data_IF_597597097734
#
_entry.id   IF_597597097734
#
_cell.length_a   1.000
_cell.length_b   1.000
_cell.length_c   1.000
_cell.angle_alpha   90.00
_cell.angle_beta   90.00
_cell.angle_gamma   90.00
#
_symmetry.space_group_name_H-M   'P 1'
#
loop_
_entity.id
_entity.type
_entity.pdbx_description
1 polymer ?
#
# COMPACT_ATOMS: atom_id res chain seq x y z
N UNK A 1 30.55 50.31 30.83
CA UNK A 1 29.63 49.23 31.83
C UNK A 1 28.25 48.72 30.94
N UNK A 2 28.12 47.66 30.46
CA UNK A 2 27.19 46.76 29.96
C UNK A 2 25.83 47.15 30.28
N UNK A 3 24.38 47.43 29.78
CA UNK A 3 23.53 46.16 29.85
C UNK A 3 22.80 45.95 28.48
N UNK A 4 23.47 44.40 28.07
CA UNK A 4 23.03 43.42 27.25
C UNK A 4 21.45 43.14 27.54
N UNK A 5 20.25 44.13 26.95
CA UNK A 5 18.78 43.26 26.99
C UNK A 5 18.82 42.25 26.87
N UNK A 6 18.38 41.28 27.76
CA UNK A 6 17.92 39.58 27.57
C UNK A 6 17.25 39.45 26.84
N UNK A 7 16.79 39.09 25.31
CA UNK A 7 15.66 38.45 24.99
C UNK A 7 14.97 37.37 25.59
N UNK A 8 14.29 37.54 26.31
CA UNK A 8 13.37 36.07 27.07
C UNK A 8 12.65 35.48 25.94
N UNK A 9 12.60 34.14 25.82
CA UNK A 9 11.87 33.55 24.83
C UNK A 9 10.37 33.30 25.24
N UNK A 10 9.17 34.22 24.26
CA UNK A 10 8.17 34.02 24.66
C UNK A 10 7.87 31.93 24.00
N UNK A 11 7.44 31.50 25.21
CA UNK A 11 7.02 30.38 25.70
C UNK A 11 5.67 30.32 25.03
N UNK A 12 4.98 31.07 24.35
CA UNK A 12 3.21 30.99 24.34
C UNK A 12 2.90 30.73 22.85
N UNK A 13 3.68 30.29 22.15
CA UNK A 13 3.75 30.10 20.15
C UNK A 13 4.04 28.82 19.67
N UNK A 14 3.18 27.77 20.09
CA UNK A 14 3.33 26.30 19.61
C UNK A 14 3.69 26.07 18.43
N UNK A 15 3.66 27.13 17.11
CA UNK A 15 4.11 26.96 16.03
C UNK A 15 5.52 27.45 15.38
N UNK A 16 6.47 27.72 16.84
CA UNK A 16 7.47 27.93 16.43
C UNK A 16 8.47 27.16 16.47
N UNK A 17 8.21 26.26 18.37
CA UNK A 17 8.78 25.48 18.61
C UNK A 17 9.17 24.16 17.78
N UNK A 18 8.16 23.58 16.48
CA UNK A 18 8.90 22.43 15.74
C UNK A 18 9.97 22.61 14.79
N UNK A 19 10.65 23.97 14.81
CA UNK A 19 11.66 24.26 13.96
C UNK A 19 13.00 24.25 14.48
N UNK A 20 13.36 23.34 15.73
CA UNK A 20 13.83 23.00 16.31
C UNK A 20 14.86 21.37 16.53
N UNK A 21 14.18 20.74 14.86
CA UNK A 21 15.12 19.63 14.88
C UNK A 21 14.71 19.29 13.85
N UNK A 22 15.91 18.35 13.33
CA UNK A 22 16.08 18.37 11.66
C UNK A 22 14.59 17.43 11.68
N UNK A 23 14.03 17.79 10.38
CA UNK A 23 12.89 16.98 10.11
C UNK A 23 13.66 15.63 9.84
N UNK A 24 13.35 14.25 9.67
CA UNK A 24 13.54 13.43 9.01
C UNK A 24 12.72 13.20 8.26
N UNK A 25 13.32 12.55 6.05
CA UNK A 25 12.53 12.62 5.24
C UNK A 25 12.59 11.31 5.10
N UNK A 26 12.21 10.34 4.88
CA UNK A 26 11.91 9.14 4.04
C UNK A 26 11.89 8.96 2.64
N UNK A 27 12.89 8.84 1.56
CA UNK A 27 12.12 9.39 0.35
C UNK A 27 12.36 7.55 -0.18
N UNK A 28 11.16 7.05 -0.89
CA UNK A 28 11.23 6.11 -1.66
C UNK A 28 11.26 6.05 -3.05
N UNK A 29 11.99 5.82 -3.31
CA UNK A 29 12.62 6.14 -5.28
C UNK A 29 11.74 4.88 -6.12
N UNK A 30 10.37 4.57 -5.85
CA UNK A 30 10.03 3.52 -7.29
C UNK A 30 10.78 4.57 -8.49
N UNK A 31 11.04 5.44 -8.86
CA UNK A 31 11.11 6.26 -9.87
C UNK A 31 12.57 6.74 -9.78
N UNK A 32 13.35 6.64 -10.55
CA UNK A 32 14.86 7.47 -11.30
C UNK A 32 14.92 8.49 -11.81
N UNK A 33 13.95 8.90 -12.56
CA UNK A 33 13.84 10.03 -13.54
C UNK A 33 13.55 11.38 -12.66
N UNK A 34 12.51 11.30 -11.67
CA UNK A 34 12.03 12.40 -10.55
C UNK A 34 12.86 12.76 -9.29
N UNK A 35 13.91 11.63 -9.16
CA UNK A 35 14.31 11.75 -8.14
C UNK A 35 15.48 13.11 -7.83
N UNK A 36 16.26 13.49 -8.79
CA UNK A 36 16.90 14.58 -8.40
C UNK A 36 16.28 15.96 -8.33
N UNK A 37 15.31 16.30 -8.70
CA UNK A 37 14.30 17.25 -9.14
C UNK A 37 13.73 17.84 -8.08
N UNK A 38 13.34 16.32 -7.37
CA UNK A 38 12.49 16.21 -5.82
C UNK A 38 13.22 16.49 -5.02
N UNK A 39 14.69 15.59 -5.05
CA UNK A 39 15.95 15.92 -3.57
C UNK A 39 15.64 17.48 -3.91
N UNK A 40 15.77 18.18 -5.27
CA UNK A 40 16.37 19.62 -4.95
C UNK A 40 15.24 19.99 -4.13
N UNK A 41 13.81 20.21 -4.86
CA UNK A 41 13.12 20.45 -4.53
C UNK A 41 12.79 20.52 -2.59
N UNK A 42 12.65 19.24 -2.13
CA UNK A 42 12.81 19.05 -0.53
C UNK A 42 14.00 19.52 -0.06
N UNK A 43 15.34 19.69 -0.64
CA UNK A 43 16.31 20.25 -0.15
C UNK A 43 15.94 22.19 0.20
N UNK A 44 15.19 22.45 -0.66
CA UNK A 44 14.94 23.68 -0.70
C UNK A 44 13.70 24.38 0.66
N UNK A 45 12.88 23.40 0.51
CA UNK A 45 11.81 23.28 1.65
C UNK A 45 12.78 23.07 2.75
N UNK A 46 12.96 22.01 3.32
CA UNK A 46 14.21 21.84 4.53
C UNK A 46 15.27 21.15 4.27
N UNK A 47 15.75 22.47 4.30
CA UNK A 47 17.57 22.29 4.17
C UNK A 47 18.51 21.31 4.91
N UNK A 48 17.89 21.17 6.50
CA UNK A 48 18.21 21.25 7.83
C UNK A 48 17.91 19.29 7.92
N UNK A 49 16.77 18.79 6.75
CA UNK A 49 16.41 17.48 6.99
C UNK A 49 17.55 16.75 6.82
N UNK A 50 17.68 15.80 7.73
CA UNK A 50 18.08 13.96 7.15
C UNK A 50 17.12 13.69 6.42
N UNK A 51 18.44 13.23 5.06
CA UNK A 51 17.52 12.22 4.10
C UNK A 51 17.78 10.46 4.45
N UNK A 52 16.71 10.08 4.01
CA UNK A 52 16.68 8.27 4.40
C UNK A 52 16.11 8.25 2.85
N UNK A 53 16.88 7.26 1.79
CA UNK A 53 16.24 6.86 0.72
C UNK A 53 16.45 5.50 0.87
N UNK A 54 15.22 5.17 -0.08
CA UNK A 54 15.15 3.67 -0.13
C UNK A 54 14.77 3.36 -1.62
N UNK A 55 15.95 2.68 -2.34
CA UNK A 55 16.33 2.43 -3.64
C UNK A 55 16.54 0.78 -4.04
N UNK A 56 15.99 0.30 -5.01
CA UNK A 56 16.21 -0.49 -5.31
C UNK A 56 17.94 -0.67 -5.82
N UNK A 57 18.26 0.40 -6.26
CA UNK A 57 19.94 0.41 -7.30
C UNK A 57 20.80 1.39 -5.90
N UNK A 58 20.86 0.67 -4.80
CA UNK A 58 21.68 1.61 -3.57
C UNK A 58 23.08 2.21 -4.09
N UNK A 59 23.64 1.30 -4.74
CA UNK A 59 25.24 1.62 -5.18
C UNK A 59 25.12 2.46 -6.62
N UNK A 60 24.35 2.39 -7.55
CA UNK A 60 24.69 3.51 -8.48
C UNK A 60 23.93 4.93 -8.00
N UNK A 61 23.23 5.06 -6.71
CA UNK A 61 22.73 5.96 -5.99
C UNK A 61 23.90 6.51 -4.73
N UNK A 62 24.89 5.77 -4.83
CA UNK A 62 25.56 6.15 -3.96
C UNK A 62 26.65 6.90 -4.42
N UNK A 63 27.08 6.11 -6.03
CA UNK A 63 27.95 6.76 -6.83
C UNK A 63 27.64 8.39 -7.15
N UNK A 64 26.13 8.28 -7.26
CA UNK A 64 25.28 9.70 -7.73
C UNK A 64 25.17 10.73 -6.92
N UNK A 65 25.48 10.05 -5.55
CA UNK A 65 25.71 11.09 -4.07
C UNK A 65 26.57 11.33 -3.77
N UNK A 66 27.94 10.81 -3.71
CA UNK A 66 29.51 10.97 -3.15
C UNK A 66 29.31 12.42 -3.23
N UNK A 67 29.60 13.25 -2.13
CA UNK A 67 29.71 14.44 -1.66
C UNK A 67 28.86 15.33 -0.90
N UNK A 68 27.76 14.34 -0.02
CA UNK A 68 26.84 14.71 0.48
C UNK A 68 26.17 13.93 2.12
N UNK A 69 27.11 14.37 2.85
CA UNK A 69 26.75 13.66 4.24
C UNK A 69 25.46 13.32 4.93
N UNK A 70 24.74 14.18 4.84
CA UNK A 70 22.66 14.12 5.12
C UNK A 70 22.46 12.73 4.61
N UNK A 71 22.79 12.06 3.86
CA UNK A 71 21.74 10.94 3.45
C UNK A 71 21.84 9.43 3.92
N UNK A 72 20.96 8.79 4.24
CA UNK A 72 21.29 7.21 4.69
C UNK A 72 20.06 6.46 2.98
N UNK A 73 21.34 5.32 2.99
CA UNK A 73 20.87 4.74 1.46
C UNK A 73 20.24 3.35 2.01
N UNK A 74 19.03 3.14 1.94
CA UNK A 74 18.43 1.76 2.33
C UNK A 74 18.28 1.22 1.02
N UNK A 75 18.70 -0.28 1.35
CA UNK A 75 18.55 -1.16 -0.05
C UNK A 75 17.06 -1.79 -0.46
N UNK A 76 16.39 -1.55 -0.88
CA UNK A 76 14.56 -2.42 -1.17
C UNK A 76 15.61 -3.95 -1.63
N UNK A 77 14.45 -4.85 -1.53
CA UNK A 77 14.75 -6.02 -1.36
C UNK A 77 14.36 -6.26 -2.87
N UNK A 78 15.75 -6.55 -3.91
CA UNK A 78 16.14 -6.96 -5.11
C UNK A 78 14.95 -7.97 -5.70
N UNK A 79 14.43 -7.82 -6.74
CA UNK A 79 14.24 -8.43 -7.89
C UNK A 79 13.17 -9.15 -7.30
N UNK A 80 11.90 -8.71 -6.41
CA UNK A 80 10.10 -8.36 -6.64
C UNK A 80 9.76 -7.17 -6.60
N UNK A 81 8.63 -7.35 -7.09
CA UNK A 81 7.45 -6.24 -6.92
C UNK A 81 7.42 -5.47 -5.13
N UNK A 82 7.63 -4.44 -5.25
CA UNK A 82 7.82 -3.47 -3.99
C UNK A 82 6.64 -3.87 -3.01
N UNK A 83 6.35 -4.26 -2.23
CA UNK A 83 5.77 -4.79 -1.32
C UNK A 83 6.05 -5.19 0.22
N UNK A 84 4.97 -4.00 1.12
CA UNK A 84 5.14 -4.29 2.70
C UNK A 84 5.48 -5.60 3.07
N UNK A 85 4.66 -6.87 1.94
CA UNK A 85 5.04 -7.99 2.47
C UNK A 85 6.44 -8.70 2.22
N UNK A 86 7.20 -7.97 0.94
CA UNK A 86 8.35 -8.19 0.70
C UNK A 86 9.61 -7.85 1.49
N UNK A 87 9.64 -6.77 1.85
CA UNK A 87 10.51 -6.19 2.86
C UNK A 87 10.68 -6.39 3.90
N UNK A 88 10.10 -7.66 4.57
CA UNK A 88 10.43 -8.03 6.12
C UNK A 88 9.81 -7.37 7.75
N UNK A 89 9.59 -8.17 8.47
CA UNK A 89 8.65 -7.51 9.54
C UNK A 89 9.94 -6.87 9.98
N UNK A 90 11.23 -7.10 10.49
CA UNK A 90 12.43 -6.96 10.97
C UNK A 90 12.65 -5.61 10.30
N UNK A 91 12.72 -5.36 9.19
CA UNK A 91 13.24 -4.17 8.17
C UNK A 91 12.40 -3.12 8.72
N UNK A 92 10.90 -3.32 8.20
CA UNK A 92 9.89 -2.52 8.97
C UNK A 92 9.78 -2.00 10.16
N UNK A 93 10.47 -2.53 10.92
CA UNK A 93 10.00 -2.67 12.07
C UNK A 93 11.23 -1.16 12.77
N UNK A 94 12.08 -1.47 11.95
CA UNK A 94 13.54 -0.21 11.81
C UNK A 94 12.99 0.94 11.55
N UNK A 95 12.44 0.76 10.28
CA UNK A 95 11.95 2.17 9.59
C UNK A 95 10.42 3.12 10.31
N UNK A 96 10.00 2.04 11.28
CA UNK A 96 8.97 2.68 11.88
C UNK A 96 9.74 3.56 13.30
N UNK A 97 10.77 2.74 13.61
CA UNK A 97 11.39 3.25 15.20
C UNK A 97 11.99 4.86 15.10
N UNK A 98 12.37 4.77 13.36
CA UNK A 98 13.18 6.06 13.07
C UNK A 98 12.48 7.03 13.01
N UNK A 99 11.12 7.54 13.48
CA UNK A 99 9.91 8.05 13.64
C UNK A 99 10.29 9.17 12.06
N UNK A 100 9.79 8.89 11.32
CA UNK A 100 9.98 9.97 9.83
C UNK A 100 8.92 11.24 9.89
N UNK A 101 9.17 12.42 9.92
CA UNK A 101 8.59 13.52 9.58
C UNK A 101 7.82 13.40 8.55
N UNK A 102 8.11 12.83 7.36
CA UNK A 102 7.59 13.04 5.89
C UNK A 102 8.19 11.46 5.23
N UNK A 103 7.11 11.70 4.64
CA UNK A 103 7.64 9.68 3.53
C UNK A 103 7.12 10.72 2.24
N UNK A 104 8.32 10.66 0.97
CA UNK A 104 7.92 11.08 0.14
C UNK A 104 8.25 9.86 -0.82
N UNK A 105 6.78 9.28 -1.78
CA UNK A 105 6.48 8.35 -2.40
C UNK A 105 6.70 8.68 -4.02
N UNK A 106 7.72 8.71 -4.81
CA UNK A 106 8.01 9.20 -6.11
C UNK A 106 7.48 8.25 -7.20
N UNK A 107 6.47 8.27 -7.80
CA UNK A 107 5.84 7.82 -9.01
C UNK A 107 6.25 7.87 -10.75
N UNK A 108 6.46 7.07 -11.16
CA UNK A 108 7.10 6.71 -12.52
C UNK A 108 6.36 7.36 -13.43
N UNK A 109 5.29 7.48 -13.46
CA UNK A 109 3.73 7.57 -13.99
C UNK A 109 3.41 8.53 -13.92
N UNK A 110 2.22 8.97 -14.47
CA UNK A 110 1.48 10.53 -14.48
C UNK A 110 -0.04 10.21 -13.68
N UNK A 111 -0.43 9.20 -13.92
CA UNK A 111 -1.71 8.53 -13.26
C UNK A 111 -1.63 8.10 -12.03
N UNK A 112 -0.27 7.70 -11.73
CA UNK A 112 -0.32 7.67 -9.73
C UNK A 112 -0.98 5.65 -8.99
N UNK A 113 -1.33 5.27 -10.71
CA UNK A 113 -2.58 4.08 -10.09
C UNK A 113 -0.84 3.04 -10.39
N UNK A 114 -1.22 1.68 -9.53
CA UNK A 114 0.05 0.43 -9.63
C UNK A 114 0.77 1.00 -8.13
N UNK A 115 0.84 1.71 -7.35
CA UNK A 115 1.79 2.25 -6.63
C UNK A 115 1.14 1.71 -4.86
N UNK A 116 0.15 1.06 -4.98
CA UNK A 116 -0.93 1.15 -3.65
C UNK A 116 0.34 0.48 -2.68
N UNK A 117 1.07 -0.60 -3.12
CA UNK A 117 2.59 -1.26 -2.57
C UNK A 117 3.39 -0.04 -1.81
N UNK A 118 3.85 0.72 -2.74
CA UNK A 118 4.85 1.84 -2.56
C UNK A 118 4.12 2.70 -1.18
N UNK A 119 2.55 2.94 -1.72
CA UNK A 119 2.18 4.24 -0.74
C UNK A 119 1.59 3.28 0.50
N UNK A 120 1.65 1.91 0.50
CA UNK A 120 1.29 1.31 1.75
C UNK A 120 2.59 0.87 2.61
N UNK A 121 4.08 0.81 1.98
CA UNK A 121 5.04 0.62 2.32
C UNK A 121 5.26 2.07 3.27
N UNK A 122 5.55 3.39 2.67
CA UNK A 122 5.40 4.64 3.04
C UNK A 122 4.48 4.79 4.03
N UNK A 123 3.01 4.08 4.16
CA UNK A 123 2.44 4.55 5.80
C UNK A 123 2.94 3.09 6.76
N UNK A 124 3.54 2.24 6.33
CA UNK A 124 4.26 0.85 7.31
C UNK A 124 5.12 1.79 8.01
N UNK A 125 5.48 2.22 7.48
CA UNK A 125 6.78 3.49 8.14
C UNK A 125 5.88 4.39 9.49
N UNK A 126 5.20 5.17 9.70
CA UNK A 126 4.54 5.63 10.53
C UNK A 126 4.51 7.29 10.63
N UNK A 127 5.22 7.55 9.41
CA UNK A 127 5.87 8.93 8.91
C UNK A 127 4.40 9.94 9.28
N UNK A 128 4.25 10.77 9.85
CA UNK A 128 3.69 12.12 9.93
C UNK A 128 2.61 12.13 8.59
N UNK A 129 3.77 12.15 8.03
CA UNK A 129 3.16 12.84 6.56
C UNK A 129 3.73 12.18 5.57
N UNK A 130 2.67 12.04 4.53
CA UNK A 130 2.88 11.56 2.98
C UNK A 130 2.70 12.32 2.11
N UNK A 131 3.74 11.98 1.30
CA UNK A 131 3.15 12.73 0.12
C UNK A 131 3.92 11.99 -1.05
N UNK A 132 3.14 11.97 -2.44
CA UNK A 132 3.31 11.28 -3.47
C UNK A 132 3.91 12.79 -4.51
N UNK A 133 5.16 12.28 -5.13
CA UNK A 133 5.39 13.13 -5.94
C UNK A 133 5.23 12.66 -7.46
N UNK A 134 5.16 13.36 -8.52
CA UNK A 134 4.85 13.12 -9.89
C UNK A 134 5.98 13.51 -10.80
N UNK A 135 6.20 13.15 -11.82
CA UNK A 135 7.03 13.71 -12.90
C UNK A 135 6.85 15.24 -13.37
N UNK A 136 5.80 15.76 -13.53
CA UNK A 136 5.11 16.94 -13.48
C UNK A 136 5.92 17.76 -12.89
N UNK A 137 6.03 17.24 -11.19
CA UNK A 137 7.00 18.09 -10.58
C UNK A 137 5.39 18.38 -9.22
N UNK A 138 4.31 18.39 -9.35
CA UNK A 138 3.83 18.41 -8.56
C UNK A 138 3.04 17.37 -7.48
N UNK A 139 2.91 17.92 -6.50
CA UNK A 139 3.02 16.73 -5.41
C UNK A 139 1.35 16.38 -4.63
N UNK A 140 1.08 15.23 -4.07
CA UNK A 140 0.17 14.88 -3.27
C UNK A 140 -0.30 14.91 -2.24
N UNK A 141 -0.70 15.31 -1.08
CA UNK A 141 -0.57 15.06 0.26
C UNK A 141 -1.54 13.25 0.09
N UNK A 142 -0.85 12.52 0.56
CA UNK A 142 -2.02 10.96 0.44
C UNK A 142 -2.06 11.05 2.13
N UNK A 143 -3.74 11.02 2.19
CA UNK A 143 -4.31 10.81 3.35
C UNK A 143 -4.66 9.25 3.82
N UNK A 144 -4.51 8.66 4.93
CA UNK A 144 -4.87 7.11 5.23
C UNK A 144 -5.87 6.48 4.18
N UNK A 145 -7.13 6.91 3.85
CA UNK A 145 -8.45 6.71 3.25
C UNK A 145 -8.22 6.43 1.96
N UNK A 146 -7.13 7.34 1.66
CA UNK A 146 -6.52 7.33 -0.10
C UNK A 146 -6.12 6.24 -0.33
N UNK A 147 -4.96 5.83 0.66
CA UNK A 147 -4.18 4.71 0.42
C UNK A 147 -5.21 3.25 0.68
N UNK A 148 -5.93 3.20 1.32
CA UNK A 148 -6.36 2.56 1.82
C UNK A 148 -7.45 2.34 0.63
N UNK A 149 -7.99 3.27 0.22
CA UNK A 149 -9.47 3.41 -1.60
C UNK A 149 -8.70 2.64 -2.45
N UNK A 150 -6.74 3.62 -2.26
CA UNK A 150 -5.96 2.77 -3.59
C UNK A 150 -5.85 1.61 -4.11
N UNK A 151 -6.06 0.98 -2.40
CA UNK A 151 -5.39 -0.31 -2.10
C UNK A 151 -6.72 -1.34 -2.57
N UNK A 152 -7.75 -0.58 -2.33
CA UNK A 152 -9.31 -1.29 -2.10
C UNK A 152 -9.42 -1.49 -3.74
N UNK A 153 -9.30 -0.47 -4.70
CA UNK A 153 -9.52 -0.30 -5.86
C UNK A 153 -8.54 -0.94 -6.87
N UNK A 154 -7.09 -1.66 -6.04
CA UNK A 154 -6.52 -2.23 -7.43
C UNK A 154 -6.86 -3.83 -6.77
N UNK A 155 -7.58 -4.07 -5.67
CA UNK A 155 -7.81 -5.58 -5.22
C UNK A 155 -9.49 -5.98 -5.59
N UNK A 156 -10.05 -4.82 -5.82
CA UNK A 156 -11.89 -5.01 -6.64
C UNK A 156 -11.29 -5.97 -7.84
N UNK A 157 -11.22 -5.78 -8.41
CA UNK A 157 -10.95 -6.89 -9.54
C UNK A 157 -10.73 -8.39 -9.00
N UNK A 158 -9.78 -8.25 -7.57
CA UNK A 158 -9.79 -9.80 -7.10
C UNK A 158 -11.16 -10.13 -6.06
N UNK A 159 -11.69 -8.98 -5.43
CA UNK A 159 -13.01 -8.78 -5.15
C UNK A 159 -13.95 -9.76 -6.18
N UNK A 160 -14.48 -9.04 -6.94
CA UNK A 160 -15.31 -9.30 -8.32
C UNK A 160 -14.85 -10.63 -9.06
N UNK A 161 -13.69 -11.13 -9.26
CA UNK A 161 -13.95 -12.66 -9.27
C UNK A 161 -13.98 -13.26 -7.89
N UNK A 162 -13.60 -13.14 -6.56
CA UNK A 162 -13.78 -13.79 -5.70
C UNK A 162 -15.66 -14.31 -5.47
N UNK A 163 -15.96 -12.99 -5.67
CA UNK A 163 -17.31 -13.04 -5.70
C UNK A 163 -18.57 -14.03 -6.81
N UNK A 164 -17.42 -13.98 -8.16
CA UNK A 164 -17.94 -14.81 -9.18
C UNK A 164 -17.93 -16.13 -8.82
N UNK A 165 -16.39 -16.80 -8.12
CA UNK A 165 -16.18 -18.09 -7.82
C UNK A 165 -17.58 -18.15 -7.08
N UNK A 166 -17.19 -17.86 -5.72
CA UNK A 166 -18.45 -17.70 -4.60
C UNK A 166 -19.88 -18.12 -5.27
N UNK A 167 -20.08 -17.50 -6.18
CA UNK A 167 -21.62 -17.69 -6.86
C UNK A 167 -21.61 -18.79 -7.83
N UNK A 168 -20.84 -19.28 -8.78
CA UNK A 168 -20.50 -20.68 -9.26
C UNK A 168 -20.56 -21.90 -8.06
N UNK A 169 -20.02 -21.40 -6.66
CA UNK A 169 -19.95 -22.29 -6.07
C UNK A 169 -20.94 -23.23 -5.04
N UNK A 170 -22.01 -21.81 -4.81
CA UNK A 170 -23.47 -22.24 -4.45
C UNK A 170 -24.22 -22.36 -5.41
N UNK A 171 -24.39 -22.33 -7.20
CA UNK A 171 -25.23 -22.82 -7.72
C UNK A 171 -24.52 -24.06 -8.17
N UNK A 172 -23.36 -24.77 -7.69
CA UNK A 172 -22.91 -26.06 -7.88
C UNK A 172 -23.27 -26.68 -6.72
N UNK A 173 -23.93 -26.51 -5.86
CA UNK A 173 -24.68 -26.87 -4.20
C UNK A 173 -26.07 -26.62 -5.02
N UNK A 174 -26.37 -26.01 -5.17
CA UNK A 174 -27.95 -25.93 -5.62
C UNK A 174 -28.29 -27.37 -6.97
N UNK A 175 -27.46 -27.16 -7.63
CA UNK A 175 -27.67 -27.81 -8.39
C UNK A 175 -27.70 -29.31 -8.24
N UNK A 176 -26.53 -29.74 -7.64
CA UNK A 176 -25.90 -30.95 -6.78
C UNK A 176 -27.53 -31.81 -5.82
N UNK A 177 -27.87 -30.77 -4.93
CA UNK A 177 -28.47 -31.62 -4.40
C UNK A 177 -30.25 -31.07 -5.68
N UNK A 178 -30.47 -30.48 -6.05
CA UNK A 178 -31.60 -31.10 -7.26
C UNK A 178 -31.82 -32.19 -8.04
N UNK A 179 -30.20 -32.58 -8.17
CA UNK A 179 -30.25 -34.03 -8.81
C UNK A 179 -30.23 -34.67 -7.86
N UNK A 180 -30.10 -34.97 -6.94
CA UNK A 180 -29.62 -35.85 -5.71
C UNK A 180 -30.91 -35.76 -4.88
N UNK A 181 -31.94 -35.19 -4.78
CA UNK A 181 -33.05 -35.21 -4.54
C UNK A 181 -34.11 -35.49 -5.25
N UNK A 182 -34.17 -35.14 -6.78
CA UNK A 182 -34.50 -35.73 -7.86
C UNK A 182 -34.17 -37.41 -8.06
N UNK A 183 -32.77 -37.59 -7.63
CA UNK A 183 -32.76 -39.04 -7.92
C UNK A 183 -33.72 -39.91 -6.78
N UNK A 184 -32.98 -39.32 -4.93
CA UNK A 184 -34.11 -39.81 -4.13
C UNK A 184 -35.66 -39.75 -4.14
N UNK A 185 -36.04 -38.90 -5.11
CA UNK A 185 -37.63 -38.79 -5.34
C UNK A 185 -37.93 -40.12 -6.17
N UNK A 186 -37.28 -40.34 -7.32
CA UNK A 186 -37.39 -41.04 -8.41
C UNK A 186 -36.87 -42.53 -7.31
N UNK A 187 -36.09 -42.73 -6.58
CA UNK A 187 -36.04 -43.95 -6.00
C UNK A 187 -37.66 -44.26 -5.00
N UNK A 188 -37.74 -43.05 -4.59
CA UNK A 188 -38.60 -44.00 -3.44
C UNK A 188 -40.62 -44.04 -4.30
N UNK A 189 -40.53 -42.49 -5.25
CA UNK A 189 -41.98 -42.73 -5.59
C UNK A 189 -42.23 -43.84 -6.96
N UNK A 190 -41.10 -44.03 -7.46
CA UNK A 190 -41.32 -44.65 -8.97
C UNK A 190 -41.78 -46.31 -8.25
N UNK A 191 -40.51 -46.77 -7.49
CA UNK A 191 -41.43 -47.98 -6.93
C UNK A 191 -42.69 -48.27 -6.51
N UNK A 192 -43.34 -47.33 -6.28
CA UNK A 192 -44.91 -47.82 -5.74
C UNK A 192 -45.62 -47.38 -7.40
N UNK A 193 -45.44 -46.71 -8.65
CA UNK A 193 -46.20 -46.77 -9.46
C UNK A 193 -46.01 -48.28 -10.52
N UNK A 194 -45.52 -48.89 -10.12
CA UNK A 194 -45.11 -50.59 -11.03
C UNK A 194 -46.18 -51.81 -10.10
N UNK A 195 -46.93 -51.76 -9.29
CA UNK A 195 -48.01 -52.81 -8.53
C UNK A 195 -49.57 -52.83 -9.04
N UNK A 196 -49.51 -51.51 -10.10
CA UNK A 196 -51.11 -52.37 -10.49
C UNK A 196 -51.62 -52.49 -11.98
N UNK A 197 -51.03 -53.97 -12.10
CA UNK A 197 -51.70 -54.29 -13.25
C UNK A 197 -52.94 -55.22 -12.79
N UNK A 198 -54.18 -55.00 -12.88
CA UNK A 198 -55.44 -55.55 -12.75
C UNK A 198 -55.41 -57.30 -13.50
N UNK A 199 -55.45 -58.14 -12.29
CA UNK A 199 -55.96 -59.28 -13.40
C UNK A 199 -56.97 -59.89 -13.56
N UNK A 200 -57.20 -60.23 -15.08
CA UNK A 200 -58.13 -60.61 -15.78
C UNK A 200 -59.13 -60.21 -16.52
N UNK A 201 -58.95 -60.57 -18.05
CA UNK A 201 -60.12 -61.24 -18.41
C UNK A 201 -59.71 -61.47 -20.03
N UNK A 202 -59.94 -63.22 -19.82
CA UNK A 202 -60.63 -64.33 -20.26
C UNK A 202 -61.12 -63.85 -21.61
N UNK A 203 -60.76 -64.57 -22.64
CA UNK A 203 -61.71 -65.58 -23.53
C UNK A 203 -60.90 -66.33 -24.33
#
# INVERSE_FOLDING_TARGET
>A
METKTRDTPDLSNPVRNSKLRPKKILIIQSASRVFKKTLESLRNEFPEATFTILTAHPDEMKDSLVGSADYQILPLPEGKHISIFSYGIGKRKYLHEQNFDLAAVLYNIEKGWGYANVESLAWSTGAKEIRGYFPAGTFKHLTLSQIFKNRLREQTAIGWVALNILTAFIQLVIVGFSMAGEAGYRRIFAKRSSSTKPKGSSE
#
